data_IF_698646815773
#
_entry.id   IF_698646815773
#
_cell.length_a   1.000
_cell.length_b   1.000
_cell.length_c   1.000
_cell.angle_alpha   90.00
_cell.angle_beta   90.00
_cell.angle_gamma   90.00
#
_symmetry.space_group_name_H-M   'P 1'
#
loop_
_entity.id
_entity.type
_entity.pdbx_description
1 polymer ?
#
# COMPACT_ATOMS: atom_id res chain seq x y z
N UNK A 1 14.66 2.31 -0.28
CA UNK A 1 13.94 2.34 -1.69
C UNK A 1 13.28 0.85 -1.37
N UNK A 2 12.53 0.98 -2.25
CA UNK A 2 11.44 -0.58 -2.25
C UNK A 2 11.22 -0.90 -3.94
N UNK A 3 11.82 -2.14 -4.04
CA UNK A 3 11.45 -2.61 -5.34
C UNK A 3 9.95 -2.49 -5.91
N UNK A 4 9.05 -1.49 -6.73
CA UNK A 4 7.92 -1.59 -7.41
C UNK A 4 6.94 -2.51 -8.20
N UNK A 5 6.44 -3.05 -8.16
CA UNK A 5 6.11 -4.62 -9.30
C UNK A 5 4.79 -3.87 -9.51
N UNK A 6 4.35 -3.42 -11.00
CA UNK A 6 2.80 -3.66 -11.21
C UNK A 6 2.04 -4.98 -11.73
N UNK A 7 1.56 -6.13 -11.65
CA UNK A 7 1.33 -6.95 -11.82
C UNK A 7 0.29 -6.88 -12.60
N UNK A 8 -0.21 -6.98 -14.37
CA UNK A 8 -1.17 -6.84 -15.14
C UNK A 8 -1.39 -8.08 -15.94
N UNK A 9 -2.36 -8.47 -16.42
CA UNK A 9 -2.69 -9.56 -17.47
C UNK A 9 -4.28 -9.27 -17.96
N UNK A 10 -4.65 -10.04 -19.02
CA UNK A 10 -5.39 -10.43 -19.54
C UNK A 10 -6.91 -10.52 -18.68
N UNK A 11 -8.13 -9.71 -18.68
CA UNK A 11 -9.00 -10.33 -17.74
C UNK A 11 -9.64 -11.53 -17.56
N UNK A 12 -10.10 -12.43 -19.20
CA UNK A 12 -10.35 -13.78 -18.68
C UNK A 12 -9.16 -14.87 -18.04
N UNK A 13 -8.29 -14.55 -17.73
CA UNK A 13 -7.14 -15.42 -17.24
C UNK A 13 -7.30 -14.98 -15.66
N UNK A 14 -7.21 -13.72 -15.84
CA UNK A 14 -7.87 -13.38 -13.90
C UNK A 14 -8.99 -14.03 -13.57
N UNK A 15 -10.09 -14.22 -14.22
CA UNK A 15 -11.27 -14.63 -13.79
C UNK A 15 -11.18 -16.26 -13.52
N UNK A 16 -10.71 -16.71 -14.38
CA UNK A 16 -10.26 -18.00 -14.10
C UNK A 16 -9.67 -18.51 -13.04
N UNK A 17 -8.26 -17.81 -12.66
CA UNK A 17 -7.81 -17.80 -11.49
C UNK A 17 -8.71 -17.37 -10.10
N UNK A 18 -9.52 -16.74 -10.34
CA UNK A 18 -10.33 -16.02 -9.25
C UNK A 18 -11.08 -17.24 -9.29
N UNK A 19 -11.83 -17.85 -10.16
CA UNK A 19 -13.03 -18.93 -10.19
C UNK A 19 -12.61 -20.25 -9.09
N UNK A 20 -10.96 -20.41 -10.13
CA UNK A 20 -10.39 -21.61 -9.28
C UNK A 20 -9.88 -21.67 -7.46
N UNK A 21 -9.72 -20.46 -7.35
CA UNK A 21 -8.92 -19.88 -6.36
C UNK A 21 -10.14 -20.10 -5.44
N UNK A 22 -11.14 -19.43 -5.41
CA UNK A 22 -12.06 -18.97 -4.68
C UNK A 22 -13.64 -20.56 -4.44
N UNK A 23 -13.10 -20.72 -5.63
CA UNK A 23 -14.50 -21.97 -5.90
C UNK A 23 -15.71 -21.36 -6.63
N UNK A 24 -15.73 -20.38 -7.04
CA UNK A 24 -17.30 -19.31 -7.66
C UNK A 24 -17.58 -19.67 -8.63
N UNK A 25 -18.45 -19.53 -9.58
CA UNK A 25 -19.16 -19.25 -10.82
C UNK A 25 -18.07 -18.14 -11.86
N UNK A 26 -18.46 -18.21 -12.98
CA UNK A 26 -17.66 -17.35 -14.20
C UNK A 26 -17.99 -15.80 -13.46
N UNK A 27 -19.19 -15.53 -13.47
CA UNK A 27 -19.89 -14.56 -13.20
C UNK A 27 -19.73 -13.79 -12.33
N UNK A 28 -19.97 -14.73 -11.04
CA UNK A 28 -19.51 -13.84 -9.79
C UNK A 28 -17.67 -13.86 -9.63
N UNK A 29 -16.68 -14.26 -10.46
CA UNK A 29 -14.94 -14.15 -10.29
C UNK A 29 -14.82 -12.58 -11.15
N UNK A 30 -16.05 -12.48 -12.56
CA UNK A 30 -16.00 -11.46 -13.32
C UNK A 30 -15.95 -10.40 -12.47
N UNK A 31 -17.47 -10.25 -11.59
CA UNK A 31 -17.78 -9.15 -10.81
C UNK A 31 -16.86 -9.02 -10.06
N UNK A 32 -16.05 -9.89 -9.19
CA UNK A 32 -15.06 -9.55 -8.04
C UNK A 32 -13.92 -8.82 -8.85
N UNK A 33 -13.17 -9.09 -9.99
CA UNK A 33 -12.01 -8.91 -10.96
C UNK A 33 -12.13 -7.50 -11.59
N UNK A 34 -13.66 -7.34 -11.72
CA UNK A 34 -14.10 -6.04 -12.31
C UNK A 34 -14.12 -4.87 -11.10
N UNK A 35 -15.05 -5.09 -9.99
CA UNK A 35 -14.64 -4.45 -9.06
C UNK A 35 -13.44 -3.99 -8.29
N UNK A 36 -12.49 -4.95 -8.64
CA UNK A 36 -10.96 -4.55 -8.05
C UNK A 36 -10.31 -3.74 -8.64
N UNK A 37 -10.71 -4.21 -10.49
CA UNK A 37 -10.34 -2.96 -11.47
C UNK A 37 -10.70 -1.26 -11.06
N UNK A 38 -11.69 -1.60 -10.76
CA UNK A 38 -12.67 -0.38 -10.93
C UNK A 38 -12.52 0.85 -9.19
N UNK A 39 -12.24 -0.37 -8.21
CA UNK A 39 -11.71 0.19 -6.89
C UNK A 39 -10.62 0.58 -6.60
N UNK A 40 -9.37 -0.07 -6.73
CA UNK A 40 -7.92 0.03 -6.59
C UNK A 40 -7.77 1.18 -6.88
N UNK A 41 -7.90 1.98 -8.37
CA UNK A 41 -7.08 3.00 -8.53
C UNK A 41 -7.74 4.48 -7.91
N UNK A 42 -9.21 4.21 -7.29
CA UNK A 42 -9.22 4.77 -6.47
C UNK A 42 -8.95 4.95 -4.86
N UNK A 43 -9.02 3.71 -4.43
CA UNK A 43 -8.03 3.46 -3.62
C UNK A 43 -6.89 3.90 -3.06
N UNK A 44 -6.35 3.49 -3.93
CA UNK A 44 -4.29 4.23 -4.11
C UNK A 44 -4.20 5.43 -4.00
N UNK A 45 -4.86 6.40 -5.16
CA UNK A 45 -5.16 7.74 -5.00
C UNK A 45 -5.30 8.09 -3.87
N UNK A 46 -6.50 7.79 -3.17
CA UNK A 46 -6.83 8.67 -1.78
C UNK A 46 -5.98 8.22 -0.94
N UNK A 47 -5.45 6.84 -0.67
CA UNK A 47 -4.33 6.30 0.36
C UNK A 47 -2.68 6.68 0.31
N UNK A 48 -2.31 7.05 -1.43
CA UNK A 48 -1.10 7.32 -1.35
C UNK A 48 -0.79 8.81 -1.97
N UNK A 49 -1.62 9.05 -2.64
CA UNK A 49 -2.07 10.45 -3.66
C UNK A 49 -0.94 9.80 -4.90
N UNK A 50 -0.82 8.36 -5.38
CA UNK A 50 -0.75 8.27 -6.41
C UNK A 50 -1.38 7.80 -7.58
N UNK A 51 -1.16 8.09 -8.86
CA UNK A 51 -1.63 7.60 -9.74
C UNK A 51 -1.32 5.81 -10.21
N UNK A 52 -2.59 5.05 -10.04
CA UNK A 52 -2.29 3.57 -10.23
C UNK A 52 -2.13 3.05 -11.63
N UNK A 53 -2.36 4.09 -12.75
CA UNK A 53 -1.91 4.06 -14.04
C UNK A 53 -0.64 4.56 -14.38
N UNK A 54 0.08 5.75 -13.76
CA UNK A 54 1.13 5.85 -14.29
C UNK A 54 2.26 5.09 -14.19
N UNK A 55 2.92 4.74 -15.07
CA UNK A 55 4.06 4.08 -14.87
C UNK A 55 5.91 4.18 -14.50
N UNK A 56 5.39 5.81 -14.07
CA UNK A 56 6.48 5.90 -13.18
C UNK A 56 6.73 5.74 -11.49
N UNK A 57 5.20 5.42 -11.39
CA UNK A 57 5.19 4.56 -10.11
C UNK A 57 5.75 3.52 -9.54
N UNK A 58 5.80 2.88 -10.68
CA UNK A 58 6.75 1.28 -10.58
C UNK A 58 7.63 1.77 -11.04
N UNK A 59 8.97 0.35 -11.05
CA UNK A 59 9.99 0.14 -11.27
C UNK A 59 10.07 -1.30 -12.49
N UNK A 60 9.24 -1.83 -12.72
CA UNK A 60 8.91 -2.36 -13.16
C UNK A 60 7.12 -2.84 -13.36
N UNK A 61 6.95 -3.44 -14.87
CA UNK A 61 5.45 -3.83 -15.06
C UNK A 61 5.47 -4.83 -15.46
N UNK A 62 4.63 -6.39 -15.25
CA UNK A 62 4.69 -7.37 -15.91
C UNK A 62 3.55 -7.96 -16.30
N UNK A 63 3.68 -8.45 -17.30
CA UNK A 63 2.35 -8.51 -17.70
C UNK A 63 1.93 -10.26 -17.66
N UNK A 64 0.71 -10.85 -16.91
CA UNK A 64 0.88 -12.20 -16.75
C UNK A 64 0.29 -13.38 -18.32
N UNK A 65 0.15 -12.74 -18.74
CA UNK A 65 -0.80 -13.22 -20.30
C UNK A 65 0.41 -13.22 -21.26
N UNK A 66 1.56 -12.10 -20.78
CA UNK A 66 2.59 -12.23 -22.18
C UNK A 66 3.57 -13.34 -21.98
N UNK A 67 4.03 -13.19 -20.43
CA UNK A 67 5.07 -13.93 -19.78
C UNK A 67 4.59 -15.23 -19.16
N UNK A 68 5.42 -16.63 -19.32
CA UNK A 68 5.05 -17.81 -18.04
C UNK A 68 5.21 -16.95 -16.42
N UNK A 69 4.61 -17.26 -15.49
CA UNK A 69 4.45 -16.72 -14.45
C UNK A 69 5.88 -16.94 -13.68
N UNK A 70 6.82 -18.49 -13.91
CA UNK A 70 8.06 -19.17 -13.37
C UNK A 70 8.87 -17.78 -14.10
N UNK A 71 8.59 -17.51 -15.08
CA UNK A 71 9.70 -16.85 -15.97
C UNK A 71 9.78 -15.21 -15.25
N UNK A 72 8.73 -14.71 -15.08
CA UNK A 72 8.65 -13.31 -14.43
C UNK A 72 8.73 -13.61 -12.84
N UNK A 73 8.20 -14.60 -12.21
CA UNK A 73 9.10 -14.87 -10.87
C UNK A 73 10.94 -14.30 -10.81
N UNK A 74 11.35 -15.36 -11.80
CA UNK A 74 12.37 -15.31 -11.74
C UNK A 74 13.04 -14.26 -11.98
N UNK A 75 13.07 -13.37 -12.60
CA UNK A 75 13.30 -12.35 -13.78
C UNK A 75 13.12 -11.15 -12.30
N UNK A 76 12.11 -10.95 -11.58
CA UNK A 76 12.04 -9.57 -10.81
C UNK A 76 13.09 -10.54 -9.81
N UNK A 77 12.78 -12.05 -9.48
CA UNK A 77 13.81 -12.24 -7.95
C UNK A 77 15.50 -12.22 -8.07
N UNK A 78 15.97 -11.99 -9.53
CA UNK A 78 16.82 -11.99 -10.09
C UNK A 78 17.42 -10.33 -9.69
N UNK A 79 16.55 -9.58 -10.30
CA UNK A 79 16.51 -7.89 -10.24
C UNK A 79 16.56 -7.44 -8.76
N UNK A 80 15.56 -8.11 -7.83
CA UNK A 80 15.25 -8.07 -6.57
C UNK A 80 17.10 -8.17 -5.92
N UNK A 81 17.54 -9.54 -6.30
CA UNK A 81 18.90 -9.43 -5.27
C UNK A 81 20.03 -8.71 -6.03
N UNK A 82 19.95 -8.36 -7.06
CA UNK A 82 20.97 -7.30 -7.71
C UNK A 82 20.76 -5.74 -6.74
N UNK A 83 19.38 -5.24 -6.70
CA UNK A 83 19.25 -3.93 -5.86
C UNK A 83 19.50 -4.21 -4.43
N UNK A 84 19.09 -5.55 -3.84
CA UNK A 84 19.41 -5.45 -2.36
C UNK A 84 20.90 -5.77 -2.21
N UNK A 85 22.04 -6.36 -3.09
CA UNK A 85 23.15 -5.99 -3.33
C UNK A 85 23.76 -4.71 -2.72
N UNK A 86 23.04 -3.92 -3.53
CA UNK A 86 23.88 -2.86 -3.39
C UNK A 86 23.08 -1.19 -2.13
N UNK A 87 22.62 -2.39 -1.42
CA UNK A 87 21.32 -1.28 0.19
C UNK A 87 22.38 -1.17 1.11
N UNK A 88 22.43 -0.40 1.63
CA UNK A 88 23.15 0.42 2.95
C UNK A 88 22.16 -0.19 3.87
N UNK A 89 22.81 0.32 5.23
CA UNK A 89 21.95 0.07 6.52
C UNK A 89 21.30 1.39 6.83
N UNK A 90 21.71 2.30 6.27
CA UNK A 90 20.48 3.83 6.21
C UNK A 90 19.64 4.00 5.27
N UNK A 91 19.53 2.90 4.00
CA UNK A 91 18.78 2.59 3.12
C UNK A 91 17.51 1.83 3.96
N UNK A 92 18.15 0.90 4.71
CA UNK A 92 17.06 -0.28 5.01
C UNK A 92 16.31 0.33 6.11
N UNK A 93 17.22 1.39 7.00
CA UNK A 93 16.19 1.98 7.98
C UNK A 93 15.53 3.17 7.75
N UNK A 94 15.28 3.69 6.67
CA UNK A 94 15.17 4.76 5.45
C UNK A 94 13.33 3.47 4.57
N UNK A 95 13.94 2.19 4.70
CA UNK A 95 12.79 1.46 3.79
C UNK A 95 11.70 0.83 5.27
N UNK A 96 12.22 0.95 6.14
CA UNK A 96 11.27 0.56 7.83
C UNK A 96 10.53 1.32 7.87
N UNK A 97 10.68 2.29 7.96
CA UNK A 97 10.24 3.66 8.52
C UNK A 97 9.19 3.62 7.58
N UNK A 98 9.35 3.79 6.42
CA UNK A 98 8.78 3.79 5.12
C UNK A 98 7.41 2.98 5.12
N UNK A 99 7.46 1.69 5.07
CA UNK A 99 6.84 0.68 5.46
C UNK A 99 5.81 1.17 6.52
N UNK A 100 6.05 1.63 7.72
CA UNK A 100 5.62 1.80 8.82
C UNK A 100 4.54 3.02 8.43
N UNK A 101 4.93 4.13 7.84
CA UNK A 101 3.52 5.09 7.31
C UNK A 101 3.21 4.69 6.55
N UNK A 102 3.19 3.72 5.42
CA UNK A 102 2.49 3.21 4.66
C UNK A 102 1.03 2.42 5.64
N UNK A 103 1.69 1.72 6.26
CA UNK A 103 0.56 0.35 7.21
C UNK A 103 -0.31 1.41 8.10
N UNK A 104 0.58 2.75 9.05
CA UNK A 104 -0.13 3.44 9.50
C UNK A 104 -1.38 3.65 8.76
N UNK A 105 -0.92 4.98 7.72
CA UNK A 105 -2.00 5.67 6.59
C UNK A 105 -3.01 4.13 6.41
N UNK A 106 -3.05 3.21 5.86
CA UNK A 106 -3.37 2.05 5.74
C UNK A 106 -4.54 1.52 6.35
N UNK A 107 -4.17 1.53 7.75
CA UNK A 107 -4.87 1.39 8.72
C UNK A 107 -5.94 2.57 8.96
N UNK A 108 -5.48 3.35 9.09
CA UNK A 108 -5.95 4.59 9.43
C UNK A 108 -7.55 5.28 8.41
N UNK A 109 -6.85 5.04 7.49
CA UNK A 109 -7.53 5.59 5.88
C UNK A 109 -8.88 4.07 5.61
N UNK A 110 -8.48 3.53 5.63
CA UNK A 110 -9.37 2.14 5.44
C UNK A 110 -10.66 1.89 6.89
N UNK A 111 -10.13 2.36 7.70
CA UNK A 111 -11.40 2.74 8.89
C UNK A 111 -12.12 3.60 8.92
N UNK A 112 -13.67 2.71 8.81
CA UNK A 112 -14.65 3.77 8.49
C UNK A 112 -14.96 4.30 9.34
N UNK A 113 -14.74 4.07 10.59
CA UNK A 113 -15.01 5.06 12.16
C UNK A 113 -14.15 5.82 12.11
N UNK A 114 -13.10 6.07 11.31
CA UNK A 114 -12.11 7.01 11.38
C UNK A 114 -12.17 8.34 10.35
N UNK A 115 -13.05 9.28 10.59
CA UNK A 115 -12.70 10.02 9.38
C UNK A 115 -12.32 11.33 9.73
N UNK A 116 -11.13 11.36 9.33
CA UNK A 116 -9.84 12.19 9.23
C UNK A 116 -9.72 13.43 8.03
N UNK A 117 -9.92 13.94 7.75
CA UNK A 117 -10.17 14.83 6.31
C UNK A 117 -8.38 15.19 6.09
N UNK A 118 -7.73 15.76 6.98
CA UNK A 118 -6.22 15.62 6.62
C UNK A 118 -5.18 14.93 7.68
N UNK A 119 -4.60 13.83 6.85
CA UNK A 119 -3.59 13.36 7.70
C UNK A 119 -2.37 13.59 6.65
N UNK A 120 -1.11 13.48 7.62
CA UNK A 120 -0.23 13.80 6.53
C UNK A 120 1.05 12.53 8.19
N UNK A 121 1.99 11.70 6.33
CA UNK A 121 2.59 11.06 7.63
C UNK A 121 3.68 10.66 6.97
N UNK A 122 4.71 11.38 7.05
CA UNK A 122 6.01 11.38 6.34
C UNK A 122 7.08 11.01 7.72
N UNK A 123 8.20 10.78 7.30
CA UNK A 123 9.66 10.09 8.16
C UNK A 123 10.50 11.71 8.30
N UNK A 124 10.78 11.92 10.08
CA UNK A 124 11.77 13.18 9.61
C UNK A 124 13.31 12.60 11.13
N UNK A 125 13.71 12.40 10.13
CA UNK A 125 15.38 11.76 10.52
C UNK A 125 14.95 10.40 10.86
N UNK A 126 14.82 9.62 12.11
CA UNK A 126 14.73 8.12 12.59
C UNK A 126 13.30 8.07 12.73
N UNK A 127 12.07 9.33 12.65
CA UNK A 127 11.48 8.92 13.33
C UNK A 127 10.00 8.63 12.73
N UNK A 128 8.83 9.01 12.78
CA UNK A 128 7.93 9.51 12.18
C UNK A 128 6.82 10.29 12.74
N UNK A 129 6.50 11.36 11.87
CA UNK A 129 5.68 12.58 12.31
C UNK A 129 3.80 12.14 11.84
N UNK A 130 3.45 12.37 12.65
CA UNK A 130 1.85 12.04 12.25
C UNK A 130 1.40 13.54 12.56
N UNK A 131 0.88 13.90 11.17
CA UNK A 131 0.15 15.15 11.76
C UNK A 131 -1.31 15.45 10.94
N UNK A 132 -2.38 15.78 11.72
CA UNK A 132 -3.63 15.60 11.14
C UNK A 132 -4.95 16.75 11.81
N UNK A 133 -5.66 16.58 11.06
CA UNK A 133 -6.81 17.56 12.36
C UNK A 133 -8.25 16.09 12.20
N UNK A 134 -8.48 15.97 13.46
CA UNK A 134 -9.41 15.43 13.75
C UNK A 134 -10.82 16.00 14.27
N UNK A 135 -12.23 15.48 14.18
CA UNK A 135 -13.11 15.92 14.06
C UNK A 135 -13.73 16.49 15.67
N UNK A 136 -13.17 15.69 16.17
CA UNK A 136 -13.29 15.71 17.52
C UNK A 136 -12.03 14.55 18.46
N UNK A 137 -11.70 15.11 19.88
CA UNK A 137 -11.05 14.38 20.65
C UNK A 137 -11.15 12.96 20.77
N UNK A 138 -12.29 11.73 20.70
CA UNK A 138 -12.70 10.68 20.78
C UNK A 138 -12.00 10.25 19.65
N UNK A 139 -11.68 10.93 18.42
CA UNK A 139 -11.02 10.56 17.02
C UNK A 139 -9.73 10.78 17.09
N UNK A 140 -9.33 11.94 17.45
CA UNK A 140 -7.54 11.76 17.74
C UNK A 140 -7.19 10.93 18.33
N UNK A 141 -7.77 10.65 20.00
CA UNK A 141 -6.95 9.60 20.73
C UNK A 141 -7.24 8.24 19.79
N UNK A 142 -7.98 7.74 19.46
CA UNK A 142 -8.43 6.69 18.54
C UNK A 142 -7.47 6.38 17.16
N UNK A 143 -6.99 7.67 16.94
CA UNK A 143 -6.08 7.25 15.90
C UNK A 143 -4.81 7.38 16.46
N UNK A 144 -4.72 8.34 17.25
CA UNK A 144 -2.89 7.79 17.85
C UNK A 144 -2.69 6.29 18.57
N UNK A 145 -4.08 5.74 18.94
CA UNK A 145 -3.70 4.56 19.62
C UNK A 145 -3.64 3.34 18.41
N UNK A 146 -3.94 3.37 17.38
CA UNK A 146 -3.97 2.43 16.52
C UNK A 146 -2.18 3.13 15.56
N UNK A 147 -2.14 3.87 15.56
CA UNK A 147 -1.12 4.71 14.88
C UNK A 147 0.42 4.44 15.78
N UNK A 148 0.19 4.07 17.28
CA UNK A 148 1.10 3.69 18.14
C UNK A 148 1.27 2.61 17.97
N UNK A 149 0.37 1.26 18.02
CA UNK A 149 0.05 -0.27 17.89
C UNK A 149 0.62 -0.58 16.69
N UNK A 150 0.59 0.23 15.38
CA UNK A 150 1.28 -0.27 14.55
C UNK A 150 2.53 0.28 14.62
N UNK A 151 2.84 1.14 14.63
CA UNK A 151 4.06 1.70 14.53
C UNK A 151 4.99 0.96 15.43
N UNK A 152 4.87 0.32 16.90
CA UNK A 152 5.48 -0.66 17.53
C UNK A 152 6.80 0.30 18.20
N UNK A 153 7.81 -0.71 17.61
CA UNK A 153 8.97 0.33 17.98
C UNK A 153 9.91 1.30 17.35
N UNK A 154 9.17 1.65 16.33
CA UNK A 154 9.06 2.87 15.50
C UNK A 154 8.70 4.21 16.54
N UNK A 155 9.70 4.93 16.27
CA UNK A 155 10.02 6.36 17.25
C UNK A 155 8.73 7.04 16.23
N UNK A 156 7.52 7.24 17.09
CA UNK A 156 6.36 8.27 16.48
C UNK A 156 6.17 9.20 17.41
N UNK A 157 6.16 10.41 16.84
CA UNK A 157 5.55 12.05 17.00
C UNK A 157 4.14 12.05 16.26
N UNK A 158 2.97 12.19 17.57
CA UNK A 158 1.97 12.43 16.45
C UNK A 158 1.41 13.98 17.40
N UNK A 159 1.00 14.54 16.32
CA UNK A 159 0.45 16.14 16.22
C UNK A 159 -1.12 16.24 15.82
N UNK A 160 -2.04 15.85 16.19
CA UNK A 160 -3.32 15.99 15.69
C UNK A 160 -4.23 16.43 16.47
N UNK A 161 -4.59 17.62 15.86
CA UNK A 161 -5.52 18.96 16.50
C UNK A 161 -7.13 18.28 16.39
N UNK A 162 -7.53 18.36 17.02
CA UNK A 162 -9.46 18.66 17.28
C UNK A 162 -10.11 19.44 16.74
N UNK A 163 -11.13 20.02 15.77
CA UNK A 163 -11.55 20.77 16.19
C UNK A 163 -12.82 20.52 17.39
N UNK A 164 -13.66 21.65 17.65
CA UNK A 164 -14.31 21.36 18.82
C UNK A 164 -15.54 21.37 18.39
#
# INVERSE_FOLDING_TARGET
>A
YAFRVRVTGPVEQRVERVMNREGISRDAAQMLVNKADHEMPRSIRYMYGKDWDDPAEYDAIVDTGVAKIDQIVDNLTKELIQRDGIRTKDMRKALVLRTKAYEIRAHLLTNPKLHMPILDLHPEGQELVLRGVANNTLIAERVEDIARSVAGNVPLRVNIHSRR
#
